data_IF_983970657150
#
_entry.id   IF_983970657150
#
_cell.length_a   1.000
_cell.length_b   1.000
_cell.length_c   1.000
_cell.angle_alpha   90.00
_cell.angle_beta   90.00
_cell.angle_gamma   90.00
#
_symmetry.space_group_name_H-M   'P 1'
#
loop_
_entity.id
_entity.type
_entity.pdbx_description
1 polymer ?
#
# COMPACT_ATOMS: atom_id res chain seq x y z
N UNK A 1 13.04 15.22 -11.80
CA UNK A 1 11.60 16.29 -11.55
C UNK A 1 10.52 15.34 -11.43
N UNK A 2 9.95 15.76 -10.29
CA UNK A 2 8.88 15.00 -9.46
C UNK A 2 7.42 15.06 -10.18
N UNK A 3 6.94 13.89 -11.03
CA UNK A 3 5.68 13.84 -11.60
C UNK A 3 4.24 14.44 -10.90
N UNK A 4 3.73 15.13 -11.44
CA UNK A 4 2.41 16.02 -11.06
C UNK A 4 1.29 14.85 -10.63
N UNK A 5 0.27 14.15 -10.10
CA UNK A 5 -0.49 13.52 -10.88
C UNK A 5 -1.93 13.79 -10.31
N UNK A 6 -3.17 13.93 -11.14
CA UNK A 6 -4.42 14.62 -11.05
C UNK A 6 -5.56 14.51 -9.76
N UNK A 7 -6.11 15.04 -9.25
CA UNK A 7 -6.75 14.43 -7.85
C UNK A 7 -7.81 13.06 -8.48
N UNK A 8 -7.93 12.92 -9.90
CA UNK A 8 -9.09 11.58 -10.04
C UNK A 8 -8.08 10.89 -10.03
N UNK A 9 -7.08 10.87 -10.43
CA UNK A 9 -5.96 9.49 -10.70
C UNK A 9 -5.77 9.10 -9.03
N UNK A 10 -5.57 9.83 -8.13
CA UNK A 10 -5.87 9.33 -6.80
C UNK A 10 -6.19 8.08 -6.38
N UNK A 11 -5.95 6.99 -5.64
CA UNK A 11 -7.00 5.82 -5.45
C UNK A 11 -6.18 5.36 -3.92
N UNK A 12 -7.05 5.07 -2.97
CA UNK A 12 -6.72 4.28 -1.56
C UNK A 12 -6.68 3.19 -1.50
N UNK A 13 -5.69 2.83 -2.24
CA UNK A 13 -5.26 1.90 -2.50
C UNK A 13 -3.83 1.12 -2.19
N UNK A 14 -3.57 0.44 -1.07
CA UNK A 14 -1.96 0.14 -0.88
C UNK A 14 -1.24 -0.46 -2.01
N UNK A 15 -0.22 0.33 -2.54
CA UNK A 15 0.82 -0.46 -3.38
C UNK A 15 1.82 -1.76 -3.20
N UNK A 16 1.72 -2.12 -1.67
CA UNK A 16 2.05 -3.30 -1.27
C UNK A 16 1.83 -4.16 -1.45
N UNK A 17 0.56 -4.34 -0.95
CA UNK A 17 -0.42 -5.57 -0.76
C UNK A 17 -2.07 -5.50 -1.64
N UNK A 18 -1.95 -4.47 -2.06
CA UNK A 18 -3.66 -4.19 -2.90
C UNK A 18 -4.75 -3.98 -1.67
N UNK A 19 -4.43 -3.67 -0.50
CA UNK A 19 -5.35 -3.38 0.12
C UNK A 19 -5.84 -2.02 -0.18
N UNK A 20 -7.84 -1.95 -0.55
CA UNK A 20 -8.35 -1.35 -1.46
C UNK A 20 -9.26 -0.14 -0.10
N UNK A 21 -9.22 0.25 0.62
CA UNK A 21 -9.22 0.48 1.80
C UNK A 21 -8.78 1.24 2.82
N UNK A 22 -7.96 2.30 2.39
CA UNK A 22 -7.14 2.88 2.95
C UNK A 22 -8.00 4.42 3.32
N UNK A 23 -7.55 5.30 4.35
CA UNK A 23 -8.19 6.46 4.95
C UNK A 23 -7.72 7.65 3.69
N UNK A 24 -6.73 7.08 3.37
CA UNK A 24 -6.53 8.32 1.89
C UNK A 24 -5.64 7.72 1.07
N UNK A 25 -5.32 8.77 0.04
CA UNK A 25 -4.46 7.76 -1.15
C UNK A 25 -3.42 7.94 -0.06
N UNK A 26 -2.51 7.13 -0.56
CA UNK A 26 -0.86 6.46 0.22
C UNK A 26 -0.08 7.93 -0.29
N UNK A 27 0.28 8.48 -1.24
CA UNK A 27 0.58 9.41 -1.66
C UNK A 27 -0.21 10.96 -2.63
N UNK A 28 -0.09 11.62 -2.05
CA UNK A 28 -0.90 12.99 -2.28
C UNK A 28 -0.52 13.63 -4.72
N UNK A 29 -1.22 13.99 -4.79
CA UNK A 29 -0.86 15.19 -6.37
C UNK A 29 0.69 15.07 -6.70
N UNK A 30 1.47 15.42 -5.19
CA UNK A 30 3.01 16.17 -5.48
C UNK A 30 3.80 15.31 -4.89
N UNK A 31 3.46 13.76 -4.47
CA UNK A 31 3.85 12.74 -3.99
C UNK A 31 4.03 13.10 -1.98
N UNK A 32 3.46 13.84 -1.61
CA UNK A 32 3.68 13.40 -0.46
C UNK A 32 2.86 12.60 0.34
N UNK A 33 3.68 11.72 1.14
CA UNK A 33 3.31 10.46 1.51
C UNK A 33 2.17 10.84 2.67
N UNK A 34 0.66 10.04 2.61
CA UNK A 34 -0.47 10.15 3.79
C UNK A 34 0.17 10.14 5.42
N UNK A 35 1.40 9.26 5.53
CA UNK A 35 1.99 8.33 6.50
C UNK A 35 0.38 7.75 7.53
N UNK A 36 -0.31 7.48 6.96
CA UNK A 36 -0.99 6.46 7.29
C UNK A 36 -0.31 5.20 7.74
N UNK A 37 -0.75 3.90 7.92
CA UNK A 37 -0.44 2.77 8.23
C UNK A 37 -0.99 1.56 7.62
N UNK A 38 -0.49 1.08 6.65
CA UNK A 38 -2.09 -0.10 5.60
C UNK A 38 -2.04 -0.98 6.77
N UNK A 39 -3.43 -0.95 7.36
CA UNK A 39 -4.42 -2.29 7.81
C UNK A 39 -3.95 -3.41 7.72
N UNK A 40 -3.74 -3.56 6.53
CA UNK A 40 -3.56 -4.87 6.67
C UNK A 40 -1.98 -5.85 6.52
N UNK A 41 -0.63 -4.81 5.62
CA UNK A 41 0.21 -5.37 5.83
C UNK A 41 1.34 -4.53 6.59
N UNK A 42 0.75 -3.37 6.92
CA UNK A 42 1.26 -2.61 8.12
C UNK A 42 2.65 -1.98 7.70
N UNK A 43 2.79 -1.57 5.98
CA UNK A 43 3.78 -0.55 5.46
C UNK A 43 3.18 1.08 6.02
N UNK A 44 4.02 1.74 6.57
CA UNK A 44 3.91 3.24 6.83
C UNK A 44 4.31 3.85 5.72
N UNK A 45 3.41 4.68 5.01
CA UNK A 45 3.75 5.32 3.90
C UNK A 45 4.41 7.04 4.26
N UNK A 46 5.44 6.95 4.05
CA UNK A 46 6.35 7.85 4.10
C UNK A 46 7.49 7.71 5.47
N UNK A 47 7.58 6.74 5.87
CA UNK A 47 8.68 6.01 6.94
C UNK A 47 9.46 4.84 6.41
N UNK A 48 8.69 3.76 5.79
CA UNK A 48 9.48 2.54 5.52
C UNK A 48 10.00 2.32 4.26
N UNK A 49 9.42 3.43 3.52
CA UNK A 49 9.96 3.64 2.17
C UNK A 49 10.95 5.03 2.22
N UNK A 50 11.02 6.07 3.29
CA UNK A 50 12.26 6.63 2.75
C UNK A 50 12.93 6.33 4.13
N UNK A 51 12.76 6.37 5.57
CA UNK A 51 13.48 5.80 6.45
C UNK A 51 14.42 4.65 6.59
N UNK A 52 13.78 3.83 6.59
CA UNK A 52 14.18 2.05 6.63
C UNK A 52 14.52 1.95 4.93
N UNK A 53 14.03 2.99 3.84
CA UNK A 53 14.66 2.56 2.50
C UNK A 53 14.19 1.15 1.89
N UNK A 54 13.10 0.95 2.19
CA UNK A 54 12.33 -0.03 1.58
C UNK A 54 11.65 -0.32 0.47
N UNK A 55 11.79 -0.94 -0.71
CA UNK A 55 10.99 -0.79 -1.69
C UNK A 55 9.19 -1.31 -1.16
N UNK A 56 8.68 -1.04 -2.03
CA UNK A 56 7.36 -2.07 -1.57
C UNK A 56 7.12 -3.47 -2.18
N UNK A 57 8.08 -3.80 -3.51
CA UNK A 57 8.24 -5.21 -3.53
C UNK A 57 8.87 -6.01 -2.03
N UNK A 58 9.80 -5.12 -1.64
CA UNK A 58 10.81 -6.32 -0.97
C UNK A 58 10.26 -6.19 0.13
N UNK A 59 8.90 -5.27 0.86
CA UNK A 59 8.10 -4.97 2.01
C UNK A 59 7.07 -6.27 1.59
N UNK A 60 6.51 -6.67 0.31
CA UNK A 60 5.46 -7.10 -0.07
C UNK A 60 6.18 -8.80 -0.28
N UNK A 61 7.25 -9.10 -0.52
CA UNK A 61 7.60 -10.48 -0.35
C UNK A 61 7.80 -10.91 0.82
N UNK A 62 8.52 -9.94 2.25
CA UNK A 62 7.91 -10.51 3.15
C UNK A 62 6.53 -10.58 3.68
N UNK A 63 5.94 -9.80 3.59
CA UNK A 63 4.61 -10.34 3.48
C UNK A 63 4.13 -11.44 3.47
N UNK A 64 3.94 -11.71 2.31
CA UNK A 64 3.71 -12.64 1.64
C UNK A 64 4.77 -14.04 2.43
N UNK A 65 5.97 -14.13 2.50
CA UNK A 65 6.38 -14.92 3.23
C UNK A 65 5.91 -15.05 4.29
N UNK A 66 5.61 -14.37 5.42
CA UNK A 66 5.13 -14.00 6.29
C UNK A 66 3.52 -14.96 6.39
N UNK A 67 3.02 -15.08 5.25
CA UNK A 67 2.33 -16.04 5.04
C UNK A 67 0.71 -15.12 5.17
N UNK A 68 0.74 -13.67 4.57
CA UNK A 68 -0.07 -12.55 4.14
C UNK A 68 -0.81 -12.17 5.50
N UNK A 69 -0.40 -12.24 6.62
CA UNK A 69 -0.75 -11.88 7.86
C UNK A 69 -1.32 -10.70 7.74
N UNK A 70 -2.77 -10.10 8.32
CA UNK A 70 -3.28 -9.13 8.54
C UNK A 70 -2.73 -8.21 9.69
N UNK A 71 -2.38 -7.19 9.47
CA UNK A 71 -1.80 -6.04 10.65
C UNK A 71 -2.03 -5.43 11.94
N UNK A 72 -3.61 -4.80 11.06
CA UNK A 72 -4.17 -3.90 12.41
C UNK A 72 -5.74 -4.57 13.11
N UNK A 73 -4.83 -4.43 14.37
CA UNK A 73 -6.36 -5.10 15.63
C UNK A 73 -7.39 -4.08 15.60
N UNK A 74 -6.94 -2.90 15.65
CA UNK A 74 -8.07 -1.75 15.17
C UNK A 74 -9.19 -1.93 14.55
N UNK A 75 -8.43 -1.92 13.09
CA UNK A 75 -9.26 -2.23 11.93
C UNK A 75 -9.43 -3.75 11.60
N UNK A 76 -10.29 -4.40 11.75
CA UNK A 76 -9.98 -5.85 11.70
C UNK A 76 -10.24 -6.39 10.25
N UNK A 77 -9.81 -7.24 9.17
CA UNK A 77 -10.24 -7.53 8.46
C UNK A 77 -11.89 -8.35 8.74
N UNK A 78 -12.51 -7.68 7.52
CA UNK A 78 -14.35 -8.72 8.05
C UNK A 78 -13.69 -9.94 7.58
N UNK A 79 -13.08 -10.34 6.14
CA UNK A 79 -12.93 -11.62 5.96
C UNK A 79 -11.03 -11.53 5.78
N UNK A 80 -10.83 -12.96 6.28
CA UNK A 80 -9.42 -13.48 5.50
C UNK A 80 -9.04 -14.68 5.26
N UNK A 81 -8.13 -14.43 4.37
CA UNK A 81 -8.02 -15.77 3.91
C UNK A 81 -6.77 -15.64 3.21
N UNK A 82 -5.48 -16.96 2.58
CA UNK A 82 -4.94 -16.36 1.82
C UNK A 82 -4.86 -16.60 0.23
N UNK A 83 -6.42 -16.92 -0.03
CA UNK A 83 -6.36 -16.73 -1.15
C UNK A 83 -7.23 -15.49 -1.55
N UNK A 84 -7.95 -14.93 -0.41
CA UNK A 84 -8.40 -13.73 -0.81
C UNK A 84 -6.84 -12.16 -0.65
N UNK A 85 -5.91 -12.43 0.16
CA UNK A 85 -4.82 -11.60 0.11
C UNK A 85 -4.35 -11.88 -1.67
N UNK A 86 -4.43 -13.10 -2.29
CA UNK A 86 -3.54 -13.11 -3.36
C UNK A 86 -4.50 -12.67 -4.15
N UNK A 87 -5.63 -12.60 -4.28
CA UNK A 87 -6.66 -11.98 -5.25
C UNK A 87 -6.21 -10.67 -4.93
N UNK A 88 -6.30 -9.99 -3.55
CA UNK A 88 -6.25 -8.64 -3.58
C UNK A 88 -4.57 -8.19 -4.43
N UNK A 89 -4.08 -8.31 -4.32
CA UNK A 89 -2.52 -8.20 -4.96
C UNK A 89 -2.78 -7.73 -6.46
N UNK A 90 -4.16 -7.77 -6.72
CA UNK A 90 -3.86 -7.42 -8.49
C UNK A 90 -4.75 -6.56 -8.52
N UNK A 91 -4.67 -5.41 -7.15
CA UNK A 91 -5.54 -4.25 -7.26
C UNK A 91 -4.20 -3.13 -7.85
N UNK A 92 -2.70 -3.81 -7.01
CA UNK A 92 -1.90 -2.85 -7.23
C UNK A 92 -1.73 -2.26 -8.77
N UNK A 93 -2.16 -2.91 -9.66
CA UNK A 93 -2.01 -3.08 -11.45
C UNK A 93 -2.71 -1.01 -11.06
N UNK A 94 -4.01 -1.11 -10.40
CA UNK A 94 -4.12 0.04 -10.60
C UNK A 94 -3.89 1.32 -9.88
N UNK A 95 -2.64 1.23 -9.34
CA UNK A 95 -1.65 2.41 -8.50
C UNK A 95 0.09 2.54 -9.16
N UNK A 96 -0.20 1.32 -10.05
CA UNK A 96 1.65 1.55 -10.34
C UNK A 96 1.84 2.28 -10.92
N UNK A 97 1.42 2.78 -11.50
CA UNK A 97 1.79 4.26 -12.41
C UNK A 97 1.70 6.10 -11.71
N UNK A 98 1.27 5.61 -10.39
CA UNK A 98 0.97 6.96 -9.80
C UNK A 98 1.85 7.14 -8.90
N UNK A 99 2.13 5.88 -8.23
CA UNK A 99 3.54 5.98 -6.74
C UNK A 99 4.64 6.51 -7.44
N UNK A 100 5.04 7.45 -6.98
CA UNK A 100 6.30 8.21 -7.89
C UNK A 100 7.70 7.41 -7.92
N UNK A 101 7.66 6.75 -6.62
CA UNK A 101 9.20 5.65 -6.24
C UNK A 101 9.36 4.64 -6.32
N UNK A 102 8.54 3.93 -7.52
CA UNK A 102 8.36 2.93 -8.13
C UNK A 102 9.41 2.78 -9.00
#
# INVERSE_FOLDING_TARGET
>A
MRKRYEPSELINICPVCGYDNLFEPPYDTFGYPSYEICPCCGFEFGFDDSSKKKTFEDYRKEWIDNGYTYFSKERPAKKWSKKLMKKQLKNIEKVKHYVPFL
#
